data_IF_731839618041
#
_entry.id   IF_731839618041
#
_cell.length_a   1.000
_cell.length_b   1.000
_cell.length_c   1.000
_cell.angle_alpha   90.00
_cell.angle_beta   90.00
_cell.angle_gamma   90.00
#
_symmetry.space_group_name_H-M   'P 1'
#
loop_
_entity.id
_entity.type
_entity.pdbx_description
1 polymer ?
#
# COMPACT_ATOMS: atom_id res chain seq x y z
N UNK A 1 -64.71 -5.37 62.97
CA UNK A 1 -66.11 -4.14 62.25
C UNK A 1 -66.70 -4.74 61.11
N UNK A 2 -66.16 -5.50 60.40
CA UNK A 2 -67.12 -5.40 59.39
C UNK A 2 -67.63 -7.53 59.73
N UNK A 3 -67.20 -8.08 60.46
CA UNK A 3 -67.73 -9.72 60.27
C UNK A 3 -68.84 -9.53 61.37
N UNK A 4 -68.90 -8.61 62.62
CA UNK A 4 -69.85 -8.39 63.23
C UNK A 4 -71.29 -7.74 62.45
N UNK A 5 -71.37 -7.03 61.64
CA UNK A 5 -72.19 -6.33 60.85
C UNK A 5 -73.25 -7.37 59.83
N UNK A 6 -72.47 -8.45 59.48
CA UNK A 6 -72.51 -9.65 58.76
C UNK A 6 -73.63 -10.04 59.52
N UNK A 7 -72.93 -10.73 61.02
CA UNK A 7 -73.94 -11.66 62.20
C UNK A 7 -75.12 -11.01 62.42
N UNK A 8 -75.29 -9.43 62.49
CA UNK A 8 -76.25 -8.68 62.68
C UNK A 8 -77.64 -8.83 62.03
N UNK A 9 -76.83 -9.12 60.58
CA UNK A 9 -77.69 -9.12 59.47
C UNK A 9 -78.57 -10.52 58.88
N UNK A 10 -78.69 -11.19 59.56
CA UNK A 10 -78.69 -13.10 59.68
C UNK A 10 -80.09 -13.34 61.21
N UNK A 11 -79.65 -12.25 61.94
CA UNK A 11 -80.90 -12.69 63.03
C UNK A 11 -81.94 -11.94 63.32
N UNK A 12 -81.95 -11.07 61.90
CA UNK A 12 -83.04 -9.98 61.83
C UNK A 12 -84.72 -11.02 60.93
N UNK A 13 -84.82 -12.16 60.53
CA UNK A 13 -85.16 -12.42 59.73
C UNK A 13 -86.45 -13.84 60.43
N UNK A 14 -86.60 -13.64 61.75
CA UNK A 14 -87.76 -14.24 62.34
C UNK A 14 -88.45 -13.52 63.40
N UNK A 15 -89.49 -12.92 62.51
CA UNK A 15 -90.56 -12.39 63.64
C UNK A 15 -91.99 -13.18 63.18
N UNK A 16 -92.23 -14.18 63.53
CA UNK A 16 -93.89 -14.65 63.28
C UNK A 16 -94.22 -13.59 63.61
N UNK A 17 -95.75 -12.89 63.02
CA UNK A 17 -96.92 -12.39 63.34
C UNK A 17 -97.43 -13.24 64.34
N UNK A 18 -97.91 -12.87 65.82
CA UNK A 18 -99.34 -13.50 65.72
C UNK A 18 -100.74 -13.75 65.14
N UNK A 19 -101.13 -14.69 66.35
CA UNK A 19 -102.67 -14.60 65.83
C UNK A 19 -103.60 -14.45 65.63
N UNK A 20 -104.78 -13.79 65.14
CA UNK A 20 -106.07 -13.64 65.15
C UNK A 20 -106.97 -14.83 65.47
N UNK A 21 -107.60 -14.62 66.74
CA UNK A 21 -108.49 -15.76 66.87
C UNK A 21 -109.91 -15.10 66.64
N UNK A 22 -110.99 -15.50 65.85
CA UNK A 22 -111.93 -15.46 65.42
C UNK A 22 -112.83 -16.91 65.23
N UNK A 23 -113.91 -17.27 66.13
CA UNK A 23 -114.59 -18.51 66.52
C UNK A 23 -115.04 -19.59 65.35
N UNK A 24 -115.31 -20.57 66.62
CA UNK A 24 -115.34 -22.37 66.14
C UNK A 24 -116.73 -21.65 65.46
N UNK A 25 -117.14 -22.71 64.14
CA UNK A 25 -118.22 -23.22 63.89
C UNK A 25 -117.78 -24.64 62.76
N UNK A 26 -118.18 -25.36 63.46
CA UNK A 26 -118.32 -26.81 63.13
C UNK A 26 -119.00 -27.30 61.54
N UNK A 27 -118.50 -28.29 61.39
CA UNK A 27 -119.10 -29.58 60.43
C UNK A 27 -118.42 -30.03 59.19
N UNK A 28 -118.48 -31.22 58.84
CA UNK A 28 -118.96 -32.28 58.04
C UNK A 28 -117.42 -32.25 57.01
N UNK A 29 -116.61 -33.68 57.04
CA UNK A 29 -116.51 -34.19 56.37
C UNK A 29 -116.92 -34.78 54.77
N UNK A 30 -116.65 -33.93 53.92
CA UNK A 30 -117.64 -34.08 52.92
C UNK A 30 -115.97 -33.70 51.97
N UNK A 31 -115.64 -34.45 51.51
CA UNK A 31 -114.71 -34.59 50.34
C UNK A 31 -114.87 -33.72 49.41
N UNK A 32 -114.30 -32.41 49.88
CA UNK A 32 -114.89 -31.03 48.87
C UNK A 32 -113.20 -31.33 47.86
N UNK A 33 -113.91 -31.74 46.40
CA UNK A 33 -112.85 -31.48 45.29
C UNK A 33 -113.25 -29.91 45.55
N UNK A 34 -111.67 -29.28 44.89
CA UNK A 34 -111.67 -28.08 45.20
C UNK A 34 -112.03 -27.07 43.90
N UNK A 35 -112.98 -26.19 43.66
CA UNK A 35 -113.67 -25.45 43.20
C UNK A 35 -113.32 -25.41 41.78
N UNK A 36 -113.68 -25.14 40.39
CA UNK A 36 -113.21 -25.89 39.21
C UNK A 36 -111.51 -24.39 39.13
N UNK A 37 -112.87 -23.36 39.07
CA UNK A 37 -112.07 -22.06 38.93
C UNK A 37 -110.80 -21.45 39.99
N UNK A 38 -110.72 -22.53 41.28
CA UNK A 38 -109.34 -22.34 41.83
C UNK A 38 -108.44 -23.33 41.35
N UNK A 39 -108.53 -24.48 41.14
CA UNK A 39 -107.78 -25.28 40.02
C UNK A 39 -107.20 -24.89 39.21
N UNK A 40 -107.56 -24.16 37.75
CA UNK A 40 -107.58 -23.39 36.51
C UNK A 40 -106.79 -21.93 37.11
N UNK A 41 -106.68 -21.40 38.71
CA UNK A 41 -106.09 -19.71 39.11
C UNK A 41 -104.39 -20.60 38.86
N UNK A 42 -104.60 -21.79 39.88
CA UNK A 42 -103.26 -22.71 40.40
C UNK A 42 -103.03 -23.08 39.16
N UNK A 43 -103.43 -23.47 38.27
CA UNK A 43 -102.52 -24.16 36.74
C UNK A 43 -102.26 -23.05 35.94
N UNK A 44 -102.73 -21.84 36.28
CA UNK A 44 -102.43 -20.54 35.11
C UNK A 44 -100.96 -20.12 36.19
N UNK A 45 -101.38 -20.17 37.59
CA UNK A 45 -100.28 -19.56 38.40
C UNK A 45 -98.93 -20.53 38.02
N UNK A 46 -98.99 -21.88 38.06
CA UNK A 46 -98.10 -22.56 37.99
C UNK A 46 -97.57 -22.78 36.26
N UNK A 47 -98.45 -22.46 35.68
CA UNK A 47 -97.65 -22.23 34.22
C UNK A 47 -97.13 -21.22 34.39
N UNK A 48 -97.31 -19.69 34.82
CA UNK A 48 -96.58 -18.81 34.76
C UNK A 48 -95.48 -18.75 35.39
N UNK A 49 -95.21 -19.42 36.75
CA UNK A 49 -94.02 -19.42 37.30
C UNK A 49 -92.90 -20.72 36.52
N UNK A 50 -93.99 -21.48 35.67
CA UNK A 50 -92.64 -22.43 34.72
C UNK A 50 -92.34 -21.72 33.78
N UNK A 51 -92.71 -20.83 32.88
CA UNK A 51 -92.35 -19.63 32.23
C UNK A 51 -91.26 -19.49 32.84
N UNK A 52 -91.52 -18.69 33.54
CA UNK A 52 -90.76 -17.38 34.56
C UNK A 52 -89.18 -18.30 34.85
N UNK A 53 -89.52 -19.08 35.10
CA UNK A 53 -88.33 -20.15 35.48
C UNK A 53 -87.88 -20.76 34.73
N UNK A 54 -88.29 -20.90 33.62
CA UNK A 54 -87.74 -21.52 31.94
C UNK A 54 -86.71 -20.31 31.56
N UNK A 55 -87.54 -19.35 31.28
CA UNK A 55 -86.64 -18.23 31.20
C UNK A 55 -85.38 -17.59 31.94
N UNK A 56 -85.65 -17.75 33.38
CA UNK A 56 -84.61 -17.54 34.23
C UNK A 56 -83.62 -18.94 33.92
N UNK A 57 -83.90 -20.06 33.93
CA UNK A 57 -82.60 -20.81 33.56
C UNK A 57 -81.58 -20.63 32.25
N UNK A 58 -82.73 -20.10 31.19
CA UNK A 58 -82.23 -19.30 29.91
C UNK A 58 -80.82 -18.67 30.02
N UNK A 59 -81.97 -17.59 31.08
CA UNK A 59 -80.81 -16.10 31.18
C UNK A 59 -79.15 -16.88 31.79
N UNK A 60 -79.77 -17.50 32.83
CA UNK A 60 -78.69 -17.89 33.70
C UNK A 60 -77.48 -18.93 32.94
N UNK A 61 -78.17 -19.86 32.33
CA UNK A 61 -77.30 -20.49 31.26
C UNK A 61 -76.43 -19.38 29.89
N UNK A 62 -77.10 -18.61 29.70
CA UNK A 62 -76.02 -17.58 28.66
C UNK A 62 -75.36 -16.51 29.70
N UNK A 63 -75.90 -16.12 30.85
CA UNK A 63 -74.78 -15.73 31.76
C UNK A 63 -73.49 -16.36 31.91
N UNK A 64 -73.96 -17.66 32.27
CA UNK A 64 -72.44 -18.63 32.63
C UNK A 64 -71.72 -18.78 31.67
N UNK A 65 -71.78 -18.96 30.48
CA UNK A 65 -71.54 -19.45 29.28
C UNK A 65 -70.29 -17.85 28.82
N UNK A 66 -71.12 -16.82 28.78
CA UNK A 66 -70.20 -15.29 29.07
C UNK A 66 -69.34 -15.48 29.68
N UNK A 67 -69.46 -15.88 31.32
CA UNK A 67 -68.57 -16.10 32.23
C UNK A 67 -67.77 -16.96 32.06
N UNK A 68 -67.52 -17.98 31.90
CA UNK A 68 -66.55 -19.31 30.68
C UNK A 68 -65.71 -18.54 29.40
N UNK A 69 -66.30 -17.67 28.85
CA UNK A 69 -65.74 -17.52 27.71
C UNK A 69 -64.91 -16.10 28.24
N UNK A 70 -64.92 -15.61 28.95
CA UNK A 70 -64.30 -14.33 29.78
C UNK A 70 -63.19 -14.62 30.80
N UNK A 71 -63.52 -16.19 31.57
CA UNK A 71 -62.23 -16.45 32.14
C UNK A 71 -61.72 -17.43 31.50
N UNK A 72 -61.61 -18.24 30.09
CA UNK A 72 -60.75 -18.66 28.76
C UNK A 72 -60.09 -17.83 28.33
N UNK A 73 -60.44 -16.13 28.32
CA UNK A 73 -59.82 -15.20 28.15
C UNK A 73 -58.46 -14.71 28.90
N UNK A 74 -59.55 -14.39 30.31
CA UNK A 74 -58.15 -14.29 31.33
C UNK A 74 -57.41 -15.35 31.39
N UNK A 75 -57.26 -16.48 31.43
CA UNK A 75 -56.59 -17.68 31.43
C UNK A 75 -55.26 -17.36 30.37
N UNK A 76 -55.82 -17.57 29.32
CA UNK A 76 -54.78 -17.31 27.81
C UNK A 76 -53.80 -15.82 28.38
N UNK A 77 -54.73 -14.63 28.90
CA UNK A 77 -53.85 -13.70 28.77
C UNK A 77 -52.77 -13.96 30.38
N UNK A 78 -52.98 -14.24 31.08
CA UNK A 78 -52.87 -15.22 32.54
C UNK A 78 -51.36 -15.56 31.99
N UNK A 79 -51.84 -16.47 31.77
CA UNK A 79 -50.21 -17.45 30.92
C UNK A 79 -49.50 -16.56 29.81
N UNK A 80 -49.91 -16.19 29.28
CA UNK A 80 -48.59 -14.68 28.68
C UNK A 80 -48.01 -14.05 29.01
N UNK A 81 -49.18 -13.47 30.23
CA UNK A 81 -48.37 -12.00 30.95
C UNK A 81 -47.23 -13.21 32.20
N UNK A 82 -47.44 -14.55 32.26
CA UNK A 82 -46.48 -15.30 33.33
C UNK A 82 -45.73 -15.49 32.41
N UNK A 83 -45.56 -15.74 31.19
CA UNK A 83 -44.20 -15.62 30.39
C UNK A 83 -43.62 -14.93 30.24
N UNK A 84 -43.69 -13.76 29.76
CA UNK A 84 -43.52 -12.05 29.56
C UNK A 84 -42.58 -12.13 30.85
N UNK A 85 -43.06 -11.68 32.22
CA UNK A 85 -42.73 -11.87 33.88
C UNK A 85 -41.38 -12.79 33.96
N UNK A 86 -41.64 -14.10 33.53
CA UNK A 86 -40.21 -14.58 33.25
C UNK A 86 -39.34 -14.31 32.49
N UNK A 87 -39.58 -13.85 31.54
CA UNK A 87 -38.51 -13.53 30.21
C UNK A 87 -38.38 -12.37 31.29
N UNK A 88 -38.81 -11.30 31.02
CA UNK A 88 -38.52 -10.08 32.06
C UNK A 88 -37.56 -10.36 33.27
N UNK A 89 -37.51 -11.17 34.15
CA UNK A 89 -36.82 -11.57 35.06
C UNK A 89 -35.41 -12.33 34.99
N UNK A 90 -35.61 -13.02 33.50
CA UNK A 90 -33.99 -13.65 33.16
C UNK A 90 -33.42 -12.58 33.02
N UNK A 91 -33.58 -11.44 31.73
CA UNK A 91 -33.26 -10.24 31.41
C UNK A 91 -32.24 -9.15 32.67
N UNK A 92 -33.58 -9.36 33.38
CA UNK A 92 -33.18 -8.79 34.67
C UNK A 92 -31.74 -9.53 35.35
N UNK A 93 -31.32 -10.82 35.64
CA UNK A 93 -30.82 -11.47 36.11
C UNK A 93 -29.51 -11.50 35.65
N UNK A 94 -29.20 -11.48 33.84
CA UNK A 94 -28.60 -10.88 33.03
C UNK A 94 -27.77 -9.73 32.89
N UNK A 95 -28.67 -8.70 33.19
CA UNK A 95 -28.30 -7.24 33.57
C UNK A 95 -27.62 -7.15 34.52
N UNK A 96 -27.89 -7.36 35.80
CA UNK A 96 -27.63 -7.51 37.12
C UNK A 96 -25.82 -8.28 36.96
N UNK A 97 -25.96 -9.53 35.78
CA UNK A 97 -24.50 -10.09 35.95
C UNK A 97 -23.61 -8.81 35.35
N UNK A 98 -24.19 -8.61 34.20
CA UNK A 98 -23.68 -7.58 33.40
C UNK A 98 -22.85 -6.45 34.62
N UNK A 99 -23.85 -5.53 34.80
CA UNK A 99 -23.62 -4.42 36.07
C UNK A 99 -22.56 -4.97 37.27
N UNK A 100 -22.63 -6.40 37.64
CA UNK A 100 -22.06 -6.59 38.18
C UNK A 100 -20.23 -6.58 37.99
N UNK A 101 -19.93 -7.35 37.13
CA UNK A 101 -18.91 -6.98 36.17
C UNK A 101 -18.41 -5.98 35.97
N UNK A 102 -19.13 -4.92 35.46
CA UNK A 102 -19.18 -3.08 34.99
C UNK A 102 -18.46 -2.52 36.40
N UNK A 103 -19.46 -2.79 37.66
CA UNK A 103 -18.37 -2.41 38.35
C UNK A 103 -17.43 -2.91 39.35
N UNK A 104 -17.43 -4.66 39.04
CA UNK A 104 -16.14 -4.65 39.54
C UNK A 104 -15.07 -3.83 38.74
N UNK A 105 -15.04 -3.83 36.98
CA UNK A 105 -13.75 -3.32 36.21
C UNK A 105 -13.73 -1.67 37.08
N UNK A 106 -15.15 -1.18 37.05
CA UNK A 106 -14.99 0.21 37.12
C UNK A 106 -13.67 0.61 38.67
N UNK A 107 -14.02 -0.45 39.58
CA UNK A 107 -13.22 -0.28 41.15
C UNK A 107 -12.10 -0.46 40.65
N UNK A 108 -11.53 -1.49 39.50
CA UNK A 108 -10.27 -2.16 38.91
C UNK A 108 -9.47 -0.98 38.48
N UNK A 109 -10.05 -0.21 37.46
CA UNK A 109 -9.60 0.84 36.64
C UNK A 109 -9.46 2.37 37.73
N UNK A 110 -10.12 2.03 38.70
CA UNK A 110 -10.22 3.37 39.69
C UNK A 110 -8.79 3.35 40.18
N UNK A 111 -8.55 1.61 41.17
CA UNK A 111 -7.25 1.58 41.11
C UNK A 111 -5.87 1.67 40.48
N UNK A 112 -6.32 1.15 39.14
CA UNK A 112 -4.87 1.56 38.45
C UNK A 112 -4.85 2.84 38.16
N UNK A 113 -5.92 3.91 37.95
CA UNK A 113 -5.88 5.11 38.13
C UNK A 113 -5.40 5.73 39.12
N UNK A 114 -4.79 5.40 40.30
CA UNK A 114 -4.67 6.16 41.62
C UNK A 114 -3.00 5.59 41.62
N UNK A 115 -2.82 4.08 41.11
CA UNK A 115 -1.19 3.59 40.95
C UNK A 115 -0.78 4.48 39.68
N UNK A 116 -1.21 4.75 38.43
CA UNK A 116 -0.59 5.57 37.77
C UNK A 116 -0.36 6.52 37.72
N UNK A 117 -1.04 7.66 38.92
CA UNK A 117 -1.02 8.79 38.88
C UNK A 117 0.19 8.83 40.25
N UNK A 118 0.55 8.06 41.59
CA UNK A 118 1.59 7.88 42.30
C UNK A 118 2.76 7.69 41.41
N UNK A 119 2.74 6.94 40.36
CA UNK A 119 3.97 6.92 39.16
C UNK A 119 4.19 7.74 38.67
N UNK A 120 3.38 8.44 38.52
CA UNK A 120 3.48 9.70 37.75
C UNK A 120 4.11 11.13 38.44
N UNK A 121 3.66 10.90 39.30
CA UNK A 121 4.25 11.82 40.74
C UNK A 121 5.70 11.64 40.99
N UNK A 122 6.22 10.26 41.11
CA UNK A 122 7.50 10.28 41.24
C UNK A 122 8.25 10.19 40.70
N UNK A 123 7.66 9.67 38.78
CA UNK A 123 8.77 9.75 37.48
C UNK A 123 8.88 11.44 37.85
N UNK A 124 7.85 12.67 38.11
CA UNK A 124 8.16 14.00 38.53
C UNK A 124 9.07 14.55 39.13
N UNK A 125 9.45 13.71 40.42
CA UNK A 125 10.30 14.20 41.14
C UNK A 125 11.44 13.62 40.80
N UNK A 126 11.63 12.43 40.02
CA UNK A 126 12.95 11.65 39.96
C UNK A 126 13.10 13.05 38.52
N UNK A 127 12.73 13.31 37.28
CA UNK A 127 12.77 14.10 36.46
C UNK A 127 13.25 15.13 36.99
N UNK A 128 12.83 16.00 37.98
CA UNK A 128 13.25 17.69 38.30
C UNK A 128 14.63 17.33 39.22
N UNK A 129 14.86 16.28 39.93
CA UNK A 129 16.65 15.62 40.70
C UNK A 129 17.24 15.60 39.54
N UNK A 130 17.09 14.58 38.37
CA UNK A 130 18.21 14.44 37.35
C UNK A 130 18.55 16.46 36.67
N UNK A 131 17.21 16.63 36.39
CA UNK A 131 17.51 18.19 36.07
C UNK A 131 18.40 19.09 36.65
N UNK A 132 18.41 18.76 37.96
CA UNK A 132 19.46 19.43 39.09
C UNK A 132 20.83 19.33 39.09
N UNK A 133 20.84 18.16 38.46
CA UNK A 133 22.07 16.85 38.82
C UNK A 133 22.83 17.47 37.13
N UNK A 134 22.16 17.37 36.09
CA UNK A 134 22.40 17.81 35.09
C UNK A 134 23.03 19.66 34.98
N UNK A 135 21.96 20.31 35.59
CA UNK A 135 22.14 21.60 35.91
C UNK A 135 23.25 21.82 36.56
N UNK A 136 23.77 20.94 37.85
CA UNK A 136 25.30 21.17 37.94
C UNK A 136 26.60 20.90 37.45
N UNK A 137 25.73 19.68 36.55
CA UNK A 137 27.27 19.62 35.84
C UNK A 137 27.27 20.06 34.86
N UNK A 138 26.39 21.20 33.75
CA UNK A 138 26.32 22.04 33.11
C UNK A 138 27.12 23.46 33.32
N UNK A 139 26.76 23.29 34.55
CA UNK A 139 27.52 24.90 35.55
C UNK A 139 29.00 24.44 35.71
N UNK A 140 29.41 23.65 36.57
CA UNK A 140 30.81 22.66 36.18
C UNK A 140 31.16 22.81 34.96
N UNK A 141 31.09 22.21 33.59
CA UNK A 141 31.55 22.32 32.68
C UNK A 141 31.55 23.81 32.31
N UNK A 142 30.67 24.21 32.16
CA UNK A 142 30.96 25.78 32.15
C UNK A 142 32.43 26.72 32.62
N UNK A 143 32.01 26.52 34.04
CA UNK A 143 32.98 26.88 35.00
C UNK A 143 34.46 26.68 34.54
N UNK A 144 34.36 25.20 33.99
CA UNK A 144 35.78 24.66 33.54
C UNK A 144 36.22 25.00 32.15
N UNK A 145 35.26 25.27 31.56
CA UNK A 145 35.34 25.79 30.00
C UNK A 145 35.59 27.48 30.15
N UNK A 146 34.92 28.46 30.68
CA UNK A 146 35.49 29.46 30.78
C UNK A 146 37.35 29.54 31.56
N UNK A 147 37.27 28.49 32.53
CA UNK A 147 38.95 28.49 33.24
C UNK A 147 39.96 28.07 31.70
N UNK A 148 39.03 27.04 31.80
CA UNK A 148 40.51 26.54 30.12
C UNK A 148 40.53 27.28 29.29
N UNK A 149 39.76 27.77 28.57
CA UNK A 149 39.92 28.36 27.20
C UNK A 149 40.24 30.10 27.39
N UNK A 150 40.90 30.57 27.19
CA UNK A 150 40.85 31.80 26.97
C UNK A 150 40.42 32.69 25.66
N UNK A 151 39.30 34.07 25.56
CA UNK A 151 38.95 34.04 24.43
C UNK A 151 40.27 34.23 22.94
N UNK A 152 41.37 33.50 23.26
CA UNK A 152 42.74 33.77 22.40
C UNK A 152 42.18 32.44 21.83
N UNK A 153 42.20 31.69 22.51
CA UNK A 153 42.53 30.00 21.90
C UNK A 153 40.62 29.43 21.57
N UNK A 154 40.07 30.29 21.94
CA UNK A 154 38.71 30.81 20.91
C UNK A 154 38.65 30.94 19.81
N UNK A 155 39.46 32.43 19.65
CA UNK A 155 39.42 32.63 18.26
C UNK A 155 40.13 31.89 17.38
N UNK A 156 41.50 30.99 17.73
CA UNK A 156 42.40 30.18 16.94
C UNK A 156 41.54 28.83 16.80
N UNK A 157 40.52 28.69 17.52
CA UNK A 157 40.08 27.53 17.15
C UNK A 157 38.66 27.65 15.81
N UNK A 158 38.62 29.07 16.00
CA UNK A 158 37.66 29.60 14.78
C UNK A 158 38.47 29.97 13.48
N UNK A 159 39.49 30.10 13.27
CA UNK A 159 40.61 30.51 12.18
C UNK A 159 40.80 29.24 11.61
N UNK A 160 40.91 27.94 12.44
CA UNK A 160 41.47 26.61 12.20
C UNK A 160 40.40 26.32 11.38
N UNK A 161 38.84 26.30 11.85
CA UNK A 161 37.66 25.89 11.11
C UNK A 161 37.32 25.90 9.80
N UNK A 162 37.51 27.59 9.67
CA UNK A 162 37.76 28.01 8.33
C UNK A 162 38.94 27.93 7.56
N UNK A 163 39.63 27.77 7.70
CA UNK A 163 41.21 27.07 7.22
C UNK A 163 40.67 25.26 6.49
N UNK A 164 39.92 24.47 7.70
CA UNK A 164 39.41 23.45 7.05
C UNK A 164 38.38 23.14 5.81
N UNK A 165 37.62 23.96 6.38
CA UNK A 165 36.44 24.41 5.17
C UNK A 165 36.60 24.58 4.25
N UNK A 166 38.15 25.62 4.09
CA UNK A 166 38.38 26.11 2.47
C UNK A 166 39.37 24.99 1.80
N UNK A 167 40.07 24.07 3.24
CA UNK A 167 40.83 22.65 2.34
C UNK A 167 39.37 21.77 1.72
N UNK A 168 38.47 21.46 2.68
CA UNK A 168 37.69 20.33 2.42
C UNK A 168 36.86 20.66 0.77
N UNK A 169 37.00 22.11 0.52
CA UNK A 169 36.31 22.64 -0.66
C UNK A 169 37.30 22.31 -1.74
N UNK A 170 38.70 22.51 -1.54
CA UNK A 170 39.88 22.20 -2.47
C UNK A 170 39.91 20.59 -2.84
N UNK A 171 40.05 20.13 -1.65
CA UNK A 171 39.79 18.57 -2.00
C UNK A 171 38.47 18.14 -3.16
N UNK A 172 37.21 18.60 -3.14
CA UNK A 172 36.34 18.20 -3.43
C UNK A 172 35.81 18.87 -5.02
N UNK A 173 36.58 19.99 -5.07
CA UNK A 173 37.03 20.28 -6.54
C UNK A 173 38.18 19.17 -7.07
N UNK A 174 39.01 18.84 -6.69
CA UNK A 174 40.20 18.23 -6.93
C UNK A 174 39.55 17.05 -7.78
N UNK A 175 38.64 16.60 -6.81
CA UNK A 175 38.66 15.00 -7.05
C UNK A 175 37.43 14.78 -7.99
N UNK A 176 36.40 16.10 -8.01
CA UNK A 176 35.72 16.49 -9.54
C UNK A 176 36.49 16.44 -10.58
N UNK A 177 37.62 17.41 -11.06
CA UNK A 177 38.63 16.96 -11.80
C UNK A 177 39.07 16.15 -12.47
N UNK A 178 39.79 15.42 -11.03
CA UNK A 178 39.85 13.74 -11.56
C UNK A 178 39.33 12.78 -11.70
N UNK A 179 37.76 13.07 -11.36
CA UNK A 179 36.94 12.50 -12.31
C UNK A 179 36.04 12.68 -13.59
N UNK A 180 36.62 13.70 -14.21
CA UNK A 180 36.13 14.79 -15.31
C UNK A 180 37.33 13.97 -16.43
N UNK A 181 38.43 13.85 -15.86
CA UNK A 181 38.93 13.19 -16.35
C UNK A 181 39.44 11.61 -16.99
N UNK A 182 39.06 10.63 -15.35
CA UNK A 182 38.90 9.41 -16.11
C UNK A 182 37.91 9.16 -16.95
N UNK A 183 36.90 10.37 -17.29
CA UNK A 183 35.40 9.73 -17.83
C UNK A 183 36.67 10.13 -19.28
N UNK A 184 36.82 11.51 -19.64
CA UNK A 184 37.56 11.91 -21.41
C UNK A 184 38.50 10.94 -21.41
N UNK A 185 39.23 10.03 -20.67
CA UNK A 185 40.32 9.15 -20.62
C UNK A 185 39.59 7.74 -21.06
N UNK A 186 38.40 7.75 -20.48
CA UNK A 186 37.46 6.31 -20.76
C UNK A 186 36.69 6.86 -22.32
N UNK A 187 36.20 7.86 -22.53
CA UNK A 187 35.95 8.23 -24.01
C UNK A 187 37.07 8.07 -24.88
N UNK A 188 38.39 8.45 -24.99
CA UNK A 188 39.16 7.82 -25.77
C UNK A 188 39.81 6.59 -25.94
N UNK A 189 39.75 5.53 -24.64
CA UNK A 189 39.67 4.13 -24.90
C UNK A 189 38.42 3.67 -25.80
N UNK A 190 36.99 3.88 -25.47
CA UNK A 190 36.39 3.46 -26.20
C UNK A 190 36.16 3.99 -27.55
N UNK A 191 36.87 5.13 -28.28
CA UNK A 191 36.70 5.50 -29.65
C UNK A 191 38.31 4.50 -30.09
N UNK A 192 39.21 4.58 -29.19
CA UNK A 192 40.57 3.75 -30.13
C UNK A 192 39.76 2.18 -30.49
N UNK A 193 39.29 1.95 -29.47
CA UNK A 193 38.79 0.35 -29.38
C UNK A 193 37.88 -0.01 -30.63
N UNK A 194 36.86 1.30 -30.97
CA UNK A 194 36.03 1.30 -31.76
C UNK A 194 36.51 1.25 -33.11
N UNK A 195 37.76 2.22 -33.27
CA UNK A 195 38.67 2.22 -34.65
C UNK A 195 39.62 0.71 -35.10
N UNK A 196 39.98 0.35 -33.76
CA UNK A 196 40.40 -0.82 -33.46
C UNK A 196 39.90 -2.16 -34.40
N UNK A 197 38.91 -1.81 -34.23
CA UNK A 197 37.30 -3.07 -34.87
C UNK A 197 36.88 -2.53 -35.68
N UNK A 198 37.17 -1.33 -36.62
CA UNK A 198 36.47 -0.85 -37.51
C UNK A 198 38.26 -1.74 -38.93
N UNK A 199 39.46 -1.39 -38.29
CA UNK A 199 40.35 -1.57 -38.73
C UNK A 199 40.44 -3.21 -38.79
N UNK A 200 40.13 -4.20 -37.85
CA UNK A 200 40.00 -5.53 -38.20
C UNK A 200 39.01 -5.58 -38.98
N UNK A 201 37.55 -5.11 -38.85
CA UNK A 201 36.58 -5.25 -39.53
C UNK A 201 37.26 -5.44 -41.48
N UNK A 202 37.76 -4.11 -41.28
CA UNK A 202 37.84 -3.67 -43.11
C UNK A 202 40.07 -4.67 -43.59
N UNK A 203 40.48 -5.62 -42.85
CA UNK A 203 40.95 -6.53 -42.72
C UNK A 203 40.64 -7.89 -43.40
N UNK A 204 39.40 -8.30 -42.70
CA UNK A 204 38.66 -9.15 -43.24
C UNK A 204 37.63 -9.29 -44.02
N UNK A 205 37.33 -7.91 -44.96
CA UNK A 205 36.97 -7.89 -46.25
C UNK A 205 37.82 -8.26 -47.58
N UNK A 206 39.35 -7.57 -47.08
CA UNK A 206 40.24 -7.97 -48.63
C UNK A 206 40.69 -9.35 -48.23
N UNK A 207 40.03 -10.14 -46.99
CA UNK A 207 40.74 -11.53 -46.95
C UNK A 207 39.54 -12.35 -47.65
N UNK A 208 38.96 -11.58 -48.39
CA UNK A 208 37.56 -13.06 -49.01
C UNK A 208 37.59 -12.91 -50.15
N UNK A 209 38.22 -11.99 -51.04
CA UNK A 209 38.51 -12.66 -52.44
C UNK A 209 39.63 -12.42 -53.28
N UNK A 210 40.43 -13.14 -52.74
CA UNK A 210 41.56 -13.76 -53.71
C UNK A 210 42.66 -14.64 -53.28
N UNK A 211 41.79 -15.85 -53.21
CA UNK A 211 42.38 -17.16 -52.66
C UNK A 211 42.92 -18.13 -54.35
N UNK A 212 43.13 -17.63 -55.15
CA UNK A 212 43.38 -18.19 -56.79
C UNK A 212 44.51 -16.93 -57.32
N UNK A 213 45.66 -16.79 -57.39
CA UNK A 213 46.29 -16.38 -57.94
C UNK A 213 47.83 -15.76 -57.98
N UNK A 214 49.16 -16.71 -57.97
CA UNK A 214 50.44 -16.77 -58.57
C UNK A 214 50.75 -15.63 -57.68
N UNK A 215 52.18 -15.97 -57.16
CA UNK A 215 53.16 -15.11 -56.33
C UNK A 215 53.87 -14.38 -57.96
N UNK A 216 53.66 -12.95 -57.93
CA UNK A 216 54.38 -12.82 -58.84
C UNK A 216 55.21 -11.61 -57.98
N UNK A 217 56.32 -11.61 -57.50
CA UNK A 217 57.20 -11.05 -57.72
C UNK A 217 57.57 -9.58 -58.02
N UNK A 218 57.25 -9.06 -57.53
CA UNK A 218 58.04 -7.67 -57.82
C UNK A 218 59.41 -7.43 -57.92
N UNK A 219 59.77 -8.05 -58.84
CA UNK A 219 61.34 -8.22 -59.27
C UNK A 219 61.25 -7.14 -59.92
N UNK A 220 62.11 -6.21 -59.43
CA UNK A 220 63.13 -4.56 -59.99
C UNK A 220 63.95 -5.16 -61.42
N UNK A 221 63.63 -6.43 -61.90
CA UNK A 221 63.53 -6.33 -62.96
C UNK A 221 63.71 -5.65 -64.67
N UNK A 222 62.69 -4.83 -64.38
CA UNK A 222 62.13 -4.35 -65.08
C UNK A 222 62.92 -2.54 -65.61
N UNK A 223 64.18 -2.65 -64.66
CA UNK A 223 64.83 -1.45 -65.24
C UNK A 223 66.68 -1.77 -65.82
N UNK A 224 66.88 -3.03 -66.01
CA UNK A 224 67.83 -3.29 -66.53
C UNK A 224 68.18 -4.10 -67.98
N UNK A 225 67.35 -3.65 -69.13
CA UNK A 225 67.45 -3.87 -70.89
C UNK A 225 69.42 -3.06 -71.22
N UNK A 226 69.40 -2.14 -70.24
CA UNK A 226 71.33 -1.10 -70.96
C UNK A 226 72.34 -1.75 -70.17
N UNK A 227 71.97 -2.90 -69.19
CA UNK A 227 73.39 -3.25 -67.95
C UNK A 227 73.42 -4.56 -69.22
N UNK A 228 75.21 -4.22 -69.11
CA UNK A 228 75.62 -5.98 -69.56
C UNK A 228 75.88 -6.90 -68.14
N UNK A 229 76.20 -7.92 -68.19
CA UNK A 229 76.55 -8.77 -66.99
C UNK A 229 77.61 -8.52 -66.21
N UNK A 230 78.54 -7.84 -66.75
CA UNK A 230 79.47 -7.15 -65.94
C UNK A 230 79.22 -5.63 -65.02
N UNK A 231 78.57 -5.28 -65.18
CA UNK A 231 77.59 -4.01 -64.64
C UNK A 231 78.01 -2.57 -65.50
N UNK A 232 78.36 -2.71 -66.56
CA UNK A 232 78.70 -1.95 -66.97
C UNK A 232 77.63 -1.24 -68.31
N UNK A 233 77.35 -0.66 -68.65
CA UNK A 233 76.30 0.08 -69.88
C UNK A 233 76.96 -0.25 -71.32
N UNK A 234 75.89 -0.98 -71.82
CA UNK A 234 76.08 -1.52 -73.41
C UNK A 234 76.67 -0.35 -74.02
N UNK A 235 77.58 -0.42 -74.96
CA UNK A 235 78.63 0.59 -75.63
C UNK A 235 77.86 1.37 -76.44
N UNK A 236 76.39 0.87 -76.85
CA UNK A 236 76.11 1.36 -78.25
C UNK A 236 74.51 2.11 -77.28
N UNK A 237 74.51 3.31 -76.74
CA UNK A 237 73.65 4.18 -75.84
C UNK A 237 73.41 5.42 -76.70
N UNK A 238 71.82 5.56 -76.48
CA UNK A 238 71.45 6.82 -77.63
C UNK A 238 72.39 7.76 -76.80
N UNK A 239 72.24 9.19 -77.61
CA UNK A 239 72.80 10.11 -77.14
C UNK A 239 71.54 11.05 -76.23
N UNK A 240 70.16 11.40 -76.68
CA UNK A 240 69.27 11.86 -76.47
C UNK A 240 68.17 10.71 -75.95
N UNK A 241 67.04 11.21 -75.65
CA UNK A 241 65.56 10.54 -75.27
C UNK A 241 65.42 10.58 -77.16
N UNK A 242 65.50 11.58 -77.73
CA UNK A 242 65.30 11.52 -79.60
C UNK A 242 65.89 10.51 -80.01
N UNK A 243 66.77 9.95 -79.97
CA UNK A 243 67.43 9.02 -80.79
C UNK A 243 66.72 7.33 -80.07
N UNK A 244 66.27 7.30 -78.57
CA UNK A 244 65.69 6.74 -77.90
C UNK A 244 64.41 6.39 -78.84
N UNK A 245 63.67 7.33 -78.85
CA UNK A 245 62.05 7.41 -79.85
C UNK A 245 62.48 6.92 -80.99
N UNK A 246 63.59 7.57 -81.84
CA UNK A 246 64.07 6.98 -83.11
C UNK A 246 64.76 5.33 -83.48
N UNK A 247 65.11 4.56 -82.17
CA UNK A 247 64.99 3.30 -82.15
C UNK A 247 64.06 2.70 -81.68
N UNK A 248 62.92 3.10 -82.03
CA UNK A 248 61.57 2.49 -82.11
C UNK A 248 60.61 2.42 -80.63
N UNK A 249 61.24 2.97 -79.49
CA UNK A 249 60.91 3.16 -78.30
C UNK A 249 59.98 3.95 -77.89
N UNK A 250 58.43 4.05 -77.72
CA UNK A 250 57.71 4.58 -77.56
C UNK A 250 57.13 5.31 -76.25
N UNK A 251 56.77 4.07 -75.16
CA UNK A 251 56.73 4.24 -73.95
C UNK A 251 57.67 5.55 -73.01
N UNK A 252 57.04 5.79 -72.39
CA UNK A 252 57.55 7.17 -71.71
C UNK A 252 57.92 6.64 -69.81
N UNK A 253 59.35 6.85 -69.72
CA UNK A 253 60.35 6.19 -68.97
C UNK A 253 61.63 6.39 -68.41
N UNK A 254 61.91 5.97 -67.36
CA UNK A 254 63.50 6.39 -67.41
C UNK A 254 64.33 5.35 -68.81
N UNK A 255 65.34 6.20 -68.91
CA UNK A 255 66.51 5.32 -70.24
C UNK A 255 67.82 5.89 -70.26
N UNK A 256 68.19 4.59 -69.95
CA UNK A 256 69.89 5.37 -69.76
C UNK A 256 70.43 6.19 -71.38
N UNK A 257 70.91 7.15 -71.31
CA UNK A 257 71.97 8.13 -72.29
C UNK A 257 73.15 8.22 -72.51
N UNK A 258 74.15 8.32 -73.41
CA UNK A 258 75.49 8.82 -73.41
C UNK A 258 75.85 9.84 -74.65
N UNK A 259 75.65 11.14 -74.22
CA UNK A 259 75.42 12.58 -75.01
C UNK A 259 76.96 12.15 -75.35
N UNK A 260 77.49 12.40 -76.74
CA UNK A 260 79.18 12.75 -76.88
C UNK A 260 80.15 11.76 -76.36
N UNK A 261 80.95 12.45 -75.37
CA UNK A 261 82.13 11.15 -74.59
C UNK A 261 81.47 11.73 -73.15
N UNK A 262 80.38 12.02 -72.49
CA UNK A 262 79.89 12.00 -71.28
C UNK A 262 80.22 10.05 -70.66
N UNK A 263 79.91 10.59 -69.19
CA UNK A 263 79.71 8.70 -68.70
C UNK A 263 77.95 8.92 -68.80
N UNK A 264 77.73 7.61 -69.02
CA UNK A 264 76.36 7.06 -69.14
C UNK A 264 75.56 7.48 -68.17
N UNK A 265 74.21 8.55 -68.27
CA UNK A 265 73.41 8.46 -67.14
C UNK A 265 71.93 7.89 -67.22
N UNK A 266 71.28 8.13 -66.31
CA UNK A 266 69.34 7.74 -66.73
C UNK A 266 68.81 8.90 -66.55
N UNK A 267 68.03 9.54 -68.00
CA UNK A 267 66.83 10.48 -67.94
C UNK A 267 65.88 9.88 -67.66
N UNK A 268 64.44 10.77 -67.35
CA UNK A 268 63.41 10.36 -67.77
C UNK A 268 62.73 11.17 -69.24
N UNK A 269 62.39 10.18 -70.48
CA UNK A 269 62.08 10.87 -70.97
C UNK A 269 60.57 10.42 -71.11
N UNK A 270 60.28 11.66 -71.54
CA UNK A 270 58.48 11.39 -71.77
C UNK A 270 58.35 11.54 -73.56
N UNK A 271 57.63 10.66 -74.14
CA UNK A 271 56.95 10.45 -75.46
C UNK A 271 55.62 10.61 -75.41
N UNK A 272 55.50 11.69 -75.74
CA UNK A 272 53.97 12.25 -76.43
C UNK A 272 53.33 11.92 -77.48
N UNK A 273 52.61 11.37 -77.74
CA UNK A 273 51.91 10.39 -78.59
C UNK A 273 50.88 12.14 -79.46
N UNK A 274 51.82 12.93 -80.05
CA UNK A 274 51.81 13.91 -80.96
C UNK A 274 52.78 15.21 -80.66
N UNK A 275 54.27 14.95 -82.15
CA UNK A 275 54.53 15.97 -82.26
C UNK A 275 55.60 16.60 -81.44
N UNK A 276 56.93 15.69 -81.99
CA UNK A 276 58.19 16.63 -82.08
C UNK A 276 58.27 18.05 -81.11
N UNK A 277 59.23 17.32 -79.62
CA UNK A 277 60.32 18.32 -78.73
C UNK A 277 60.42 17.78 -77.46
N UNK A 278 61.10 17.72 -77.22
CA UNK A 278 61.54 17.42 -75.53
C UNK A 278 62.22 18.93 -75.01
N UNK A 279 61.26 18.92 -73.68
CA UNK A 279 62.29 19.75 -73.50
C UNK A 279 62.35 19.32 -71.54
N UNK A 280 64.08 19.91 -71.56
CA UNK A 280 64.82 18.95 -70.19
C UNK A 280 64.69 20.27 -69.35
N UNK A 281 64.32 19.79 -68.11
CA UNK A 281 63.85 20.74 -66.99
C UNK A 281 66.08 20.62 -66.07
N UNK A 282 66.60 21.50 -66.61
CA UNK A 282 67.54 21.79 -65.37
C UNK A 282 67.13 23.13 -64.76
N UNK A 283 67.49 23.19 -63.46
CA UNK A 283 67.16 24.12 -62.92
C UNK A 283 67.26 23.80 -61.25
N UNK A 284 68.37 23.70 -60.85
CA UNK A 284 68.22 23.13 -59.33
C UNK A 284 70.15 23.21 -59.03
#
# INVERSE_FOLDING_TARGET
>A
MKLLVLLLLLASTHSFPTQPTFPEHQTESRLRFAALDEVRLLANGLLQLGHSLRDFVQNTKSQIKDIFQKLNIFDKSFYQLSVLASEIKEEEEELKKTTGILKANNEEIKSLSLEINSKVEDIIKERKHLRRQVGGLEEKLSGLSQSLLSAEQVAEISTLKEIILTQEKSITDLLKAVREQSEQLNNQRTKIKGLENKFNSAHIQETDENLDRKHQSNSLSGYLPYFTSDGSFSSDLPKDCGEVFSRGQKSSGLYAIKPHESQPFLVKCEFTEGKDKAFSFSDL
#
